data_IF_354415702522
#
_entry.id   IF_354415702522
#
_cell.length_a   1.000
_cell.length_b   1.000
_cell.length_c   1.000
_cell.angle_alpha   90.00
_cell.angle_beta   90.00
_cell.angle_gamma   90.00
#
_symmetry.space_group_name_H-M   'P 1'
#
loop_
_entity.id
_entity.type
_entity.pdbx_description
1 polymer ?
#
# COMPACT_ATOMS: atom_id res chain seq x y z
N UNK A 1 -8.10 -23.00 -8.90
CA UNK A 1 -8.53 -21.46 -9.20
C UNK A 1 -9.21 -20.64 -8.49
N UNK A 2 -9.27 -19.73 -7.42
CA UNK A 2 -10.50 -18.72 -7.18
C UNK A 2 -10.88 -17.98 -8.00
N UNK A 3 -11.89 -17.97 -8.28
CA UNK A 3 -13.19 -17.10 -9.05
C UNK A 3 -12.09 -15.66 -8.90
N UNK A 4 -11.70 -15.05 -10.42
CA UNK A 4 -11.37 -13.60 -10.25
C UNK A 4 -12.44 -12.89 -9.44
N UNK A 5 -12.57 -12.00 -8.86
CA UNK A 5 -13.75 -10.67 -8.48
C UNK A 5 -13.74 -10.32 -9.31
N UNK A 6 -15.09 -10.41 -10.00
CA UNK A 6 -15.51 -9.10 -11.37
C UNK A 6 -14.75 -7.61 -11.39
N UNK A 7 -15.16 -6.87 -10.21
CA UNK A 7 -14.35 -5.86 -9.77
C UNK A 7 -13.13 -5.70 -9.87
N UNK A 8 -12.35 -6.90 -9.85
CA UNK A 8 -10.97 -7.16 -10.19
C UNK A 8 -10.19 -7.25 -12.17
N UNK A 9 -11.37 -7.62 -12.35
CA UNK A 9 -11.72 -8.04 -13.72
C UNK A 9 -11.55 -6.49 -14.01
N UNK A 10 -12.36 -5.56 -13.88
CA UNK A 10 -12.81 -4.27 -14.26
C UNK A 10 -11.98 -3.28 -13.96
N UNK A 11 -10.83 -3.09 -12.68
CA UNK A 11 -10.09 -2.18 -13.11
C UNK A 11 -8.52 -2.80 -12.88
N UNK A 12 -8.36 -4.03 -13.99
CA UNK A 12 -7.08 -4.45 -14.32
C UNK A 12 -7.60 -4.07 -16.03
N UNK A 13 -8.64 -3.66 -16.36
CA UNK A 13 -8.74 -3.57 -17.76
C UNK A 13 -8.84 -2.13 -18.12
N UNK A 14 -8.93 -0.88 -16.54
CA UNK A 14 -9.45 0.36 -16.54
C UNK A 14 -8.44 0.66 -16.32
N UNK A 15 -7.30 0.53 -15.53
CA UNK A 15 -6.00 1.10 -15.13
C UNK A 15 -4.65 0.69 -16.02
N UNK A 16 -5.31 -1.39 -16.82
CA UNK A 16 -4.20 -1.66 -17.58
C UNK A 16 -2.99 -2.43 -17.25
N UNK A 17 -3.05 -2.59 -15.80
CA UNK A 17 -2.12 -3.62 -15.30
C UNK A 17 -2.60 -4.59 -14.42
N UNK A 18 -1.72 -5.61 -14.87
CA UNK A 18 -2.24 -6.76 -14.60
C UNK A 18 -1.58 -6.98 -12.50
N UNK A 19 -2.19 -8.06 -11.81
CA UNK A 19 -1.83 -8.44 -10.42
C UNK A 19 -0.97 -8.50 -10.70
N UNK A 20 -0.30 -9.41 -11.67
CA UNK A 20 1.61 -9.82 -11.28
C UNK A 20 2.37 -8.33 -11.27
N UNK A 21 1.94 -7.51 -12.40
CA UNK A 21 2.10 -6.21 -12.59
C UNK A 21 2.83 -5.58 -11.54
N UNK A 22 1.45 -5.25 -11.01
CA UNK A 22 1.17 -4.61 -9.99
C UNK A 22 2.04 -4.87 -8.58
N UNK A 23 1.86 -6.49 -8.77
CA UNK A 23 2.75 -7.09 -7.53
C UNK A 23 4.26 -7.20 -7.87
N UNK A 24 4.76 -6.58 -8.71
CA UNK A 24 6.25 -6.28 -9.56
C UNK A 24 6.31 -5.53 -8.59
N UNK A 25 5.56 -4.13 -9.44
CA UNK A 25 5.89 -2.55 -9.09
C UNK A 25 6.16 -2.24 -7.76
N UNK A 26 4.92 -3.29 -6.96
CA UNK A 26 5.72 -3.46 -5.19
C UNK A 26 6.79 -3.31 -4.32
N UNK A 27 7.23 -4.83 -5.29
CA UNK A 27 8.06 -5.25 -4.77
C UNK A 27 9.57 -4.82 -5.13
N UNK A 28 9.48 -3.87 -6.43
CA UNK A 28 10.70 -3.25 -7.19
C UNK A 28 10.65 -1.90 -6.09
N UNK A 29 9.32 -1.04 -5.61
CA UNK A 29 9.45 0.01 -4.64
C UNK A 29 9.81 -0.19 -2.92
N UNK A 30 9.45 -1.47 -2.78
CA UNK A 30 9.53 -2.09 -1.14
C UNK A 30 11.09 -2.49 -1.37
N UNK A 31 11.36 -2.88 -2.14
CA UNK A 31 13.35 -2.78 -2.67
C UNK A 31 14.16 -1.93 -2.32
N UNK A 32 13.25 -0.72 -3.46
CA UNK A 32 13.84 0.90 -3.21
C UNK A 32 13.70 1.16 -1.65
N UNK A 33 12.87 1.07 -1.27
CA UNK A 33 12.77 1.65 0.00
C UNK A 33 13.84 0.80 0.99
N UNK A 34 13.47 -0.50 1.35
CA UNK A 34 14.88 -0.93 2.01
C UNK A 34 16.73 -0.58 1.81
N UNK A 35 16.67 -0.43 0.94
CA UNK A 35 17.93 -0.40 0.01
C UNK A 35 18.48 1.26 0.46
N UNK A 36 17.40 2.61 0.28
CA UNK A 36 17.45 3.47 1.16
C UNK A 36 17.59 3.62 2.36
N UNK A 37 17.45 2.31 3.06
CA UNK A 37 17.35 2.49 4.91
C UNK A 37 16.01 2.82 5.57
N UNK A 38 15.33 2.56 4.68
CA UNK A 38 13.54 2.47 5.15
C UNK A 38 13.06 3.67 6.35
N UNK A 39 11.88 4.01 6.11
CA UNK A 39 11.58 4.69 7.64
C UNK A 39 11.64 4.35 8.75
N UNK A 40 12.83 5.02 9.88
CA UNK A 40 13.08 4.46 10.72
C UNK A 40 11.32 3.32 11.60
N UNK A 41 11.85 1.91 12.22
CA UNK A 41 10.15 1.64 12.40
C UNK A 41 9.78 2.63 13.69
N UNK A 42 8.54 3.43 13.62
CA UNK A 42 8.08 3.79 14.79
C UNK A 42 6.86 3.44 15.63
N UNK A 43 7.12 2.42 16.31
CA UNK A 43 5.72 1.72 17.16
C UNK A 43 4.85 2.65 17.47
N UNK A 44 4.97 3.77 18.06
CA UNK A 44 4.30 5.06 18.59
C UNK A 44 4.01 5.46 17.43
N UNK A 45 3.64 5.85 16.46
CA UNK A 45 3.87 6.80 15.36
C UNK A 45 1.89 6.44 15.33
N UNK A 46 1.67 5.14 15.03
CA UNK A 46 -0.20 5.50 15.39
C UNK A 46 -0.73 5.79 16.61
N UNK A 47 0.03 6.07 17.73
CA UNK A 47 -0.12 6.66 18.70
C UNK A 47 -0.45 8.13 18.63
N UNK A 48 0.59 8.47 18.37
CA UNK A 48 0.95 9.92 18.00
C UNK A 48 -0.33 10.84 17.04
N UNK A 49 0.05 9.87 15.65
CA UNK A 49 -1.16 10.59 14.66
C UNK A 49 -2.95 10.08 15.01
N UNK A 50 -3.23 9.42 15.86
CA UNK A 50 -4.23 9.25 16.68
C UNK A 50 -4.51 10.45 17.60
N UNK A 51 -3.76 10.70 18.29
CA UNK A 51 -3.70 11.97 19.23
C UNK A 51 -4.06 13.21 18.45
N UNK A 52 -3.11 13.77 17.67
CA UNK A 52 -3.11 14.47 16.67
C UNK A 52 -4.73 14.95 15.69
N UNK A 53 -5.24 13.70 15.38
CA UNK A 53 -6.61 13.35 14.98
C UNK A 53 -7.49 14.01 15.38
N UNK A 54 -7.63 13.50 17.11
CA UNK A 54 -8.59 13.65 18.41
C UNK A 54 -8.57 15.23 18.52
N UNK A 55 -7.45 16.04 18.85
CA UNK A 55 -7.59 17.29 18.59
C UNK A 55 -7.52 17.72 17.36
N UNK A 56 -7.49 17.80 15.83
CA UNK A 56 -8.33 18.08 14.68
C UNK A 56 -9.50 17.86 14.66
N UNK A 57 -10.41 17.30 15.53
CA UNK A 57 -11.93 17.34 15.68
C UNK A 57 -12.41 16.23 14.76
N UNK A 58 -11.54 14.69 14.65
CA UNK A 58 -12.09 13.62 13.83
C UNK A 58 -12.88 12.60 15.82
#
# INVERSE_FOLDING_TARGET
>A
MKQKDEITELLQRLYGFSDDQLLKDFKEAEAEVEAEGGPTPDPEGFARLWEKMREQGL
#
